data_IF_422093519298
#
_entry.id   IF_422093519298
#
_cell.length_a   1.000
_cell.length_b   1.000
_cell.length_c   1.000
_cell.angle_alpha   90.00
_cell.angle_beta   90.00
_cell.angle_gamma   90.00
#
_symmetry.space_group_name_H-M   'P 1'
#
loop_
_entity.id
_entity.type
_entity.pdbx_description
1 polymer ?
#
# COMPACT_ATOMS: atom_id res chain seq x y z
N UNK A 1 19.77 -18.10 10.17
CA UNK A 1 19.76 -17.87 8.65
C UNK A 1 18.04 -18.04 7.96
N UNK A 2 17.49 -18.97 8.39
CA UNK A 2 16.12 -19.14 8.06
C UNK A 2 14.93 -18.21 8.99
N UNK A 3 15.48 -17.47 10.19
CA UNK A 3 14.85 -16.65 11.03
C UNK A 3 14.56 -15.28 10.43
N UNK A 4 15.94 -14.82 9.70
CA UNK A 4 15.38 -13.79 8.92
C UNK A 4 15.00 -13.74 7.48
N UNK A 5 14.93 -14.63 7.06
CA UNK A 5 14.10 -15.04 5.69
C UNK A 5 12.73 -15.19 5.85
N UNK A 6 12.42 -15.78 7.10
CA UNK A 6 10.76 -16.15 7.98
C UNK A 6 10.74 -14.55 8.11
N UNK A 7 10.90 -13.61 8.72
CA UNK A 7 10.83 -12.57 9.70
C UNK A 7 10.71 -11.38 8.55
N UNK A 8 11.17 -11.60 7.03
CA UNK A 8 10.61 -10.74 6.10
C UNK A 8 9.80 -11.07 5.43
N UNK A 9 9.45 -11.78 5.15
CA UNK A 9 8.05 -12.09 4.41
C UNK A 9 6.94 -11.94 5.32
N UNK A 10 7.31 -12.18 6.74
CA UNK A 10 5.60 -12.27 7.65
C UNK A 10 6.06 -10.30 7.61
N UNK A 11 7.44 -9.64 7.68
CA UNK A 11 6.76 -8.17 7.17
C UNK A 11 6.05 -7.35 6.11
N UNK A 12 6.75 -8.25 4.93
CA UNK A 12 6.09 -7.67 3.82
C UNK A 12 4.74 -8.25 3.48
N UNK A 13 4.32 -9.40 4.42
CA UNK A 13 3.11 -9.77 4.03
C UNK A 13 2.15 -8.75 4.68
N UNK A 14 2.47 -8.34 6.34
CA UNK A 14 2.02 -7.32 7.30
C UNK A 14 1.83 -5.89 6.68
N UNK A 15 3.07 -5.11 5.89
CA UNK A 15 3.08 -4.23 5.20
C UNK A 15 2.00 -4.10 4.26
N UNK A 16 1.84 -5.13 3.09
CA UNK A 16 1.24 -5.08 1.61
C UNK A 16 -0.18 -4.85 2.45
N UNK A 17 -0.55 -5.30 3.48
CA UNK A 17 -1.92 -5.72 3.81
C UNK A 17 -2.26 -4.06 4.92
N UNK A 18 -1.16 -3.75 5.30
CA UNK A 18 -1.35 -2.37 6.21
C UNK A 18 -1.23 -1.20 4.97
N UNK A 19 -0.80 -1.56 4.29
CA UNK A 19 -0.94 -0.28 2.97
C UNK A 19 -2.18 -0.65 2.49
N UNK A 20 -2.56 -1.73 2.21
CA UNK A 20 -3.71 -1.35 1.66
C UNK A 20 -5.10 -1.26 2.52
N UNK A 21 -5.05 -1.05 3.41
CA UNK A 21 -5.90 -0.28 4.54
C UNK A 21 -5.44 1.39 4.41
N UNK A 22 -4.41 1.64 4.69
CA UNK A 22 -4.04 2.94 4.21
C UNK A 22 -4.51 3.79 2.76
N UNK A 23 -4.71 2.73 1.82
CA UNK A 23 -4.98 2.97 0.38
C UNK A 23 -6.62 3.53 0.65
N UNK A 24 -7.26 2.90 1.42
CA UNK A 24 -9.04 3.02 1.39
C UNK A 24 -8.87 3.87 1.86
N UNK A 25 -8.56 4.22 3.45
CA UNK A 25 -8.43 5.55 4.43
C UNK A 25 -8.21 6.98 3.41
N UNK A 26 -7.28 6.50 2.88
CA UNK A 26 -6.62 7.72 2.00
C UNK A 26 -7.67 8.44 0.64
N UNK A 27 -8.30 6.91 0.34
CA UNK A 27 -9.48 7.53 -0.77
C UNK A 27 -10.71 7.97 -0.05
N UNK A 28 -11.58 7.58 1.41
CA UNK A 28 -11.91 7.67 2.35
C UNK A 28 -12.01 9.40 2.47
N UNK A 29 -10.89 9.80 2.84
CA UNK A 29 -10.28 11.10 3.03
C UNK A 29 -10.66 11.86 1.53
N UNK A 30 -10.09 11.37 0.41
CA UNK A 30 -10.29 12.30 -0.98
C UNK A 30 -11.97 12.58 -0.91
N UNK A 31 -12.80 11.41 -0.52
CA UNK A 31 -14.04 11.65 -1.15
C UNK A 31 -14.62 13.17 -0.06
N UNK A 32 -14.36 12.76 1.65
CA UNK A 32 -14.25 14.11 2.08
C UNK A 32 -14.24 15.40 2.02
N UNK A 33 -13.29 15.39 1.39
CA UNK A 33 -12.34 16.58 0.39
C UNK A 33 -12.98 17.75 -0.53
N UNK A 34 -13.70 16.40 -1.34
CA UNK A 34 -14.52 16.63 -2.41
C UNK A 34 -16.03 17.01 -2.12
N UNK A 35 -16.57 16.57 -1.31
CA UNK A 35 -17.62 16.99 0.02
C UNK A 35 -17.44 18.52 0.47
N UNK A 36 -16.45 18.88 0.96
CA UNK A 36 -15.82 20.03 1.74
C UNK A 36 -15.67 20.63 0.48
N UNK A 37 -15.74 20.72 -0.66
CA UNK A 37 -15.41 21.45 -1.86
C UNK A 37 -13.77 22.04 -2.13
N UNK A 38 -13.31 21.12 -1.11
CA UNK A 38 -11.54 21.15 -1.43
C UNK A 38 -10.76 20.17 -2.75
N UNK A 39 -11.31 20.25 -3.91
CA UNK A 39 -11.45 19.13 -5.51
C UNK A 39 -10.27 18.75 -5.45
N UNK A 40 -9.04 19.76 -5.42
CA UNK A 40 -7.60 19.61 -6.00
C UNK A 40 -6.95 19.02 -4.62
N UNK A 41 -7.37 19.24 -3.46
CA UNK A 41 -7.23 18.18 -2.37
C UNK A 41 -7.18 16.57 -2.74
N UNK A 42 -8.76 16.54 -2.94
CA UNK A 42 -9.54 15.38 -3.38
C UNK A 42 -8.50 14.72 -4.44
N UNK A 43 -8.17 15.13 -5.32
CA UNK A 43 -7.45 14.45 -6.49
C UNK A 43 -5.84 14.33 -6.21
N UNK A 44 -5.37 14.80 -5.06
CA UNK A 44 -4.25 14.70 -4.57
C UNK A 44 -4.13 13.71 -3.77
N UNK A 45 -5.55 13.46 -3.20
CA UNK A 45 -5.57 12.10 -2.30
C UNK A 45 -5.35 10.85 -2.89
N UNK A 46 -6.37 10.92 -4.04
CA UNK A 46 -6.95 10.17 -5.11
C UNK A 46 -5.16 9.24 -5.65
N UNK A 47 -4.55 10.40 -5.76
CA UNK A 47 -3.32 9.97 -6.23
C UNK A 47 -2.39 9.43 -5.62
N UNK A 48 -2.27 9.68 -3.91
CA UNK A 48 -1.99 8.84 -3.18
C UNK A 48 -2.42 7.97 -2.72
N UNK A 49 -3.72 7.62 -2.61
CA UNK A 49 -4.09 6.16 -2.73
C UNK A 49 -3.40 5.25 -4.01
N UNK A 50 -3.43 5.97 -5.16
CA UNK A 50 -3.19 5.24 -6.51
C UNK A 50 -1.21 4.81 -6.11
N UNK A 51 -0.35 5.42 -5.44
CA UNK A 51 0.84 5.66 -5.32
C UNK A 51 0.86 4.59 -4.13
N UNK A 52 0.11 4.11 -3.57
CA UNK A 52 0.28 3.51 -1.97
C UNK A 52 -0.17 1.75 -3.18
N UNK A 53 -0.91 2.03 -3.62
CA UNK A 53 -1.32 0.54 -4.22
C UNK A 53 -0.45 0.09 -5.40
N UNK A 54 0.39 1.00 -6.12
CA UNK A 54 1.53 0.84 -7.31
C UNK A 54 2.46 0.00 -6.30
N UNK A 55 3.26 0.85 -4.76
CA UNK A 55 3.75 0.64 -3.77
C UNK A 55 3.53 -0.97 -3.82
N UNK A 56 2.70 -1.35 -3.25
CA UNK A 56 1.85 -2.62 -2.86
C UNK A 56 2.68 -3.70 -3.93
N UNK A 57 2.16 -3.25 -5.47
CA UNK A 57 2.32 -4.60 -6.70
C UNK A 57 4.04 -4.57 -6.54
N UNK A 58 4.87 -3.18 -5.97
CA UNK A 58 6.17 -3.81 -6.03
C UNK A 58 6.79 -4.73 -5.20
N UNK A 59 5.83 -4.25 -3.88
CA UNK A 59 6.71 -5.17 -3.11
C UNK A 59 5.55 -6.71 -3.20
N UNK A 60 4.34 -7.11 -3.48
CA UNK A 60 4.05 -8.38 -3.76
C UNK A 60 5.33 -9.16 -4.67
N UNK A 61 5.71 -8.34 -5.87
CA UNK A 61 6.63 -9.07 -6.39
C UNK A 61 8.02 -9.20 -5.73
N UNK A 62 8.38 -9.06 -4.97
CA UNK A 62 9.37 -8.45 -3.87
C UNK A 62 9.38 -9.92 -3.28
N UNK A 63 8.22 -10.27 -2.45
CA UNK A 63 7.59 -11.04 -1.44
C UNK A 63 7.02 -12.65 -2.26
N UNK A 64 7.18 -12.43 -3.66
CA UNK A 64 7.39 -13.46 -4.72
C UNK A 64 8.67 -14.12 -4.73
N UNK A 65 9.32 -13.19 -5.35
CA UNK A 65 10.89 -13.66 -5.67
C UNK A 65 11.30 -14.53 -4.14
N UNK A 66 11.08 -13.40 -2.95
CA UNK A 66 11.66 -14.13 -1.66
C UNK A 66 10.97 -15.67 -1.39
N UNK A 67 10.07 -16.08 -2.04
CA UNK A 67 9.19 -17.17 -1.97
C UNK A 67 9.57 -18.10 -2.32
N UNK A 68 9.63 -17.89 -3.66
CA UNK A 68 10.31 -18.67 -4.89
C UNK A 68 11.82 -19.27 -4.66
N UNK A 69 12.26 -18.31 -3.58
CA UNK A 69 13.78 -18.32 -3.20
C UNK A 69 14.52 -18.10 -4.33
N UNK A 70 14.42 -16.87 -5.39
CA UNK A 70 15.02 -16.15 -6.96
C UNK A 70 15.95 -15.27 -6.40
#
# INVERSE_FOLDING_TARGET
>A
MADKNEKLKILLEHLIKHNTDHALEIKEMAATAEELGFGDAGKLLVQGSNEMNLSNDTLKKALDLIVKGM
#
